data_IF_188530425682
#
_entry.id   IF_188530425682
#
_cell.length_a   1.000
_cell.length_b   1.000
_cell.length_c   1.000
_cell.angle_alpha   90.00
_cell.angle_beta   90.00
_cell.angle_gamma   90.00
#
_symmetry.space_group_name_H-M   'P 1'
#
loop_
_entity.id
_entity.type
_entity.pdbx_description
1 polymer ?
#
# COMPACT_ATOMS: atom_id res chain seq x y z
N UNK A 1 40.53 30.35 54.22
CA UNK A 1 40.99 29.13 54.86
C UNK A 1 39.59 28.30 55.25
N UNK A 2 39.20 28.07 54.66
CA UNK A 2 37.95 26.67 54.96
C UNK A 2 37.52 25.58 54.13
N UNK A 3 37.36 24.72 54.42
CA UNK A 3 37.53 23.25 53.31
C UNK A 3 35.78 23.16 53.81
N UNK A 4 35.05 22.96 52.88
CA UNK A 4 33.79 21.70 53.52
C UNK A 4 33.51 20.84 52.52
N UNK A 5 34.36 19.75 52.72
CA UNK A 5 33.42 18.41 52.02
C UNK A 5 32.72 18.08 52.01
N UNK A 6 32.27 18.08 50.67
CA UNK A 6 30.92 17.12 50.28
C UNK A 6 31.42 15.61 49.77
N UNK A 7 30.78 15.46 50.73
CA UNK A 7 30.38 13.56 50.43
C UNK A 7 30.05 13.30 49.37
N UNK A 8 30.47 13.06 47.95
CA UNK A 8 30.14 12.55 47.03
C UNK A 8 29.14 11.05 47.24
N UNK A 9 28.06 11.09 47.08
CA UNK A 9 27.30 9.55 47.38
C UNK A 9 27.91 9.00 46.30
N UNK A 10 27.95 7.80 45.96
CA UNK A 10 28.09 6.97 45.14
C UNK A 10 27.13 7.22 43.81
N UNK A 11 27.11 7.30 42.23
CA UNK A 11 26.00 6.99 41.54
C UNK A 11 25.32 5.57 41.70
N UNK A 12 23.93 5.40 41.95
CA UNK A 12 23.26 4.26 42.11
C UNK A 12 23.60 3.85 40.29
N UNK A 13 24.12 3.04 39.87
CA UNK A 13 24.10 2.20 38.45
C UNK A 13 22.99 1.76 38.58
N UNK A 14 22.25 2.22 37.48
CA UNK A 14 20.97 1.96 37.11
C UNK A 14 21.25 0.66 36.47
N UNK A 15 21.37 -0.32 37.35
CA UNK A 15 21.52 -2.45 36.86
C UNK A 15 19.93 -2.57 36.55
N UNK A 16 19.63 -2.37 35.09
CA UNK A 16 18.47 -2.12 34.80
C UNK A 16 18.06 -2.04 33.53
N UNK A 17 18.48 -1.39 32.53
CA UNK A 17 19.21 -1.23 31.25
C UNK A 17 19.89 -1.55 30.07
N UNK A 18 20.78 -2.88 30.78
CA UNK A 18 21.44 -3.52 29.80
C UNK A 18 20.52 -4.85 28.89
N UNK A 19 19.96 -4.55 27.87
CA UNK A 19 19.09 -5.36 26.92
C UNK A 19 19.84 -6.47 26.52
N UNK A 20 20.01 -7.63 26.35
CA UNK A 20 20.29 -8.74 26.07
C UNK A 20 20.98 -8.91 24.24
N UNK A 21 20.31 -7.65 23.59
CA UNK A 21 20.62 -7.38 22.62
C UNK A 21 22.07 -7.00 22.09
N UNK A 22 22.91 -6.43 23.03
CA UNK A 22 24.25 -6.40 22.88
C UNK A 22 25.20 -7.43 22.92
N UNK A 23 24.37 -8.41 23.11
CA UNK A 23 25.63 -10.14 23.24
C UNK A 23 25.39 -10.13 21.58
N UNK A 24 24.65 -9.65 20.94
CA UNK A 24 24.90 -9.84 19.22
C UNK A 24 25.62 -9.06 18.32
N UNK A 25 26.16 -9.20 17.98
CA UNK A 25 26.98 -8.25 17.56
C UNK A 25 25.67 -7.89 15.92
N UNK A 26 25.69 -6.68 16.06
CA UNK A 26 25.16 -5.81 15.01
C UNK A 26 23.67 -5.59 15.42
N UNK A 27 23.38 -5.82 16.65
CA UNK A 27 21.71 -6.05 17.06
C UNK A 27 21.53 -4.76 17.24
N UNK A 28 22.52 -3.46 17.60
CA UNK A 28 22.07 -2.27 17.66
C UNK A 28 21.91 -1.61 15.80
N UNK A 29 22.50 -2.24 15.19
CA UNK A 29 22.61 -1.67 14.04
C UNK A 29 21.30 -1.74 13.61
N UNK A 30 20.86 -3.13 13.30
CA UNK A 30 19.63 -3.72 13.04
C UNK A 30 18.30 -2.90 13.86
N UNK A 31 18.80 -2.54 15.08
CA UNK A 31 17.50 -1.96 15.53
C UNK A 31 17.38 -0.11 15.64
N UNK A 32 18.75 0.32 15.01
CA UNK A 32 18.45 2.00 14.73
C UNK A 32 17.94 1.45 13.33
N UNK A 33 18.27 0.71 12.71
CA UNK A 33 17.54 0.87 11.34
C UNK A 33 16.05 0.77 11.25
N UNK A 34 15.53 -0.28 11.71
CA UNK A 34 14.15 -0.24 12.07
C UNK A 34 13.28 0.92 12.49
N UNK A 35 14.24 1.78 13.46
CA UNK A 35 13.61 3.42 14.21
C UNK A 35 13.96 3.95 13.47
N UNK A 36 14.24 4.15 11.98
CA UNK A 36 14.35 4.81 11.04
C UNK A 36 12.84 5.40 9.97
N UNK A 37 12.74 6.61 10.23
CA UNK A 37 11.19 7.04 9.37
C UNK A 37 11.58 6.60 7.97
N UNK A 38 12.82 6.21 7.27
CA UNK A 38 13.70 5.79 6.40
C UNK A 38 12.83 3.99 5.86
N UNK A 39 12.84 3.27 7.05
CA UNK A 39 12.66 2.15 7.05
C UNK A 39 10.87 1.60 6.62
N UNK A 40 10.39 2.53 7.89
CA UNK A 40 9.06 2.34 7.48
C UNK A 40 8.19 2.59 5.78
N UNK A 41 9.12 3.96 5.56
CA UNK A 41 9.06 3.99 4.00
C UNK A 41 9.53 3.23 2.86
N UNK A 42 10.61 2.67 3.17
CA UNK A 42 11.12 1.09 2.13
C UNK A 42 10.29 -0.11 2.52
N UNK A 43 10.00 -0.09 3.68
CA UNK A 43 8.68 -1.34 4.17
C UNK A 43 6.98 -1.10 3.35
N UNK A 44 7.09 0.00 3.60
CA UNK A 44 5.60 -0.09 2.64
C UNK A 44 5.86 0.05 1.09
N UNK A 45 6.50 0.77 0.60
CA UNK A 45 6.99 0.34 -0.97
C UNK A 45 7.16 -0.86 -1.47
N UNK A 46 8.43 -1.30 -0.70
CA UNK A 46 8.69 -2.39 -0.96
C UNK A 46 7.25 -3.91 -1.12
N UNK A 47 6.51 -4.17 0.17
CA UNK A 47 5.55 -4.42 0.26
C UNK A 47 4.23 -4.08 -0.87
N UNK A 48 4.33 -2.85 -0.96
CA UNK A 48 3.45 -2.62 -2.65
C UNK A 48 3.44 -3.12 -3.82
N UNK A 49 4.88 -3.02 -3.90
CA UNK A 49 6.11 -3.35 -5.16
C UNK A 49 5.45 -5.13 -5.49
N UNK A 50 5.58 -5.73 -3.91
CA UNK A 50 5.84 -7.08 -4.18
C UNK A 50 4.14 -7.60 -4.05
N UNK A 51 3.57 -7.19 -4.06
CA UNK A 51 2.13 -7.21 -4.20
C UNK A 51 1.80 -7.28 -5.79
N UNK A 52 1.75 -5.98 -5.90
CA UNK A 52 1.71 -5.11 -7.52
C UNK A 52 2.55 -7.00 -8.39
N UNK A 53 3.77 -7.00 -8.10
CA UNK A 53 4.06 -8.10 -9.12
C UNK A 53 3.62 -9.52 -8.81
N UNK A 54 3.12 -9.64 -7.53
CA UNK A 54 2.18 -10.96 -7.79
C UNK A 54 0.89 -10.61 -8.13
N UNK A 55 0.29 -9.50 -7.89
CA UNK A 55 -0.96 -9.51 -8.99
C UNK A 55 -0.58 -9.79 -9.82
N UNK A 56 0.24 -9.11 -10.73
CA UNK A 56 0.15 -9.12 -12.28
C UNK A 56 1.15 -10.67 -12.52
N UNK A 57 1.51 -11.01 -12.07
CA UNK A 57 1.75 -12.51 -11.98
C UNK A 57 0.72 -13.21 -12.50
N UNK A 58 -0.07 -13.54 -10.75
CA UNK A 58 -1.40 -13.89 -11.16
C UNK A 58 -2.63 -13.77 -12.09
N UNK A 59 -2.48 -12.70 -12.92
CA UNK A 59 -3.27 -12.27 -14.03
C UNK A 59 -3.11 -12.72 -15.15
N UNK A 60 -1.89 -12.96 -15.60
CA UNK A 60 -0.79 -12.94 -16.27
C UNK A 60 -0.99 -14.58 -16.50
N UNK A 61 -0.75 -15.42 -15.53
CA UNK A 61 -1.04 -17.00 -15.30
C UNK A 61 -2.29 -17.22 -15.55
N UNK A 62 -3.53 -16.46 -15.38
CA UNK A 62 -5.13 -17.18 -15.63
C UNK A 62 -5.06 -16.84 -17.13
N UNK A 63 -4.78 -15.42 -17.77
CA UNK A 63 -4.43 -15.46 -19.09
C UNK A 63 -4.56 -16.49 -19.81
N UNK A 64 -2.88 -17.33 -19.50
CA UNK A 64 -2.39 -17.41 -20.65
C UNK A 64 -2.88 -19.32 -20.83
N UNK A 65 -3.95 -19.43 -19.85
CA UNK A 65 -4.70 -20.96 -19.98
C UNK A 65 -5.72 -20.63 -21.33
N UNK A 66 -6.47 -19.76 -20.92
CA UNK A 66 -7.67 -19.27 -21.51
C UNK A 66 -7.76 -19.44 -23.46
N UNK A 67 -5.73 -18.88 -23.46
CA UNK A 67 -5.49 -18.53 -25.36
C UNK A 67 -5.32 -20.46 -25.73
N UNK A 68 -4.54 -21.06 -24.89
CA UNK A 68 -4.49 -22.42 -25.49
C UNK A 68 -5.62 -23.67 -25.54
N UNK A 69 -6.62 -23.18 -25.10
CA UNK A 69 -7.81 -23.91 -25.02
C UNK A 69 -9.09 -23.92 -25.65
N UNK A 70 -9.52 -22.30 -26.64
CA UNK A 70 -10.60 -21.86 -27.26
C UNK A 70 -10.48 -21.34 -28.19
N UNK A 71 -9.23 -21.50 -29.12
CA UNK A 71 -9.32 -21.60 -30.34
C UNK A 71 -8.41 -19.70 -30.67
N UNK A 72 -7.93 -19.35 -31.52
CA UNK A 72 -6.78 -17.57 -30.89
C UNK A 72 -7.64 -16.77 -31.02
N UNK A 73 -9.17 -16.02 -31.84
CA UNK A 73 -9.76 -14.88 -31.67
C UNK A 73 -10.89 -14.55 -30.70
N UNK A 74 -11.02 -15.85 -29.90
CA UNK A 74 -11.86 -14.93 -28.57
C UNK A 74 -11.54 -14.99 -27.02
N UNK A 75 -10.29 -15.52 -27.12
CA UNK A 75 -9.29 -15.81 -25.89
C UNK A 75 -8.81 -14.30 -25.53
N UNK A 76 -8.33 -13.46 -26.98
CA UNK A 76 -7.71 -12.70 -26.68
C UNK A 76 -8.81 -11.04 -26.42
N UNK A 77 -9.71 -11.17 -26.59
CA UNK A 77 -10.69 -10.39 -26.48
C UNK A 77 -10.77 -9.58 -25.24
N UNK A 78 -10.66 -10.92 -23.96
CA UNK A 78 -10.81 -10.57 -22.95
C UNK A 78 -9.55 -10.50 -22.23
N UNK A 79 -8.27 -10.65 -21.87
CA UNK A 79 -7.28 -10.86 -21.66
C UNK A 79 -6.41 -9.32 -22.58
N UNK A 80 -6.92 -8.81 -23.41
CA UNK A 80 -7.07 -7.47 -23.90
C UNK A 80 -7.16 -6.27 -23.08
N UNK A 81 -8.80 -6.41 -22.82
CA UNK A 81 -9.50 -5.83 -22.14
C UNK A 81 -8.55 -6.13 -20.50
N UNK A 82 -8.57 -6.70 -20.15
CA UNK A 82 -7.84 -6.95 -18.70
C UNK A 82 -6.43 -6.47 -18.67
N UNK A 83 -5.69 -7.10 -19.83
CA UNK A 83 -4.40 -5.99 -19.39
C UNK A 83 -4.40 -4.57 -19.66
N UNK A 84 -5.60 -3.66 -20.26
CA UNK A 84 -5.97 -2.35 -20.55
C UNK A 84 -6.09 -2.05 -19.28
N UNK A 85 -7.46 -2.40 -18.86
CA UNK A 85 -7.58 -2.14 -17.22
C UNK A 85 -6.68 -1.91 -16.83
N UNK A 86 -5.80 -3.08 -16.35
CA UNK A 86 -4.11 -3.19 -15.38
C UNK A 86 -3.57 -1.92 -15.14
N UNK A 87 -3.01 -1.82 -16.99
CA UNK A 87 -2.47 -0.37 -17.49
C UNK A 87 -3.21 0.50 -17.12
N UNK A 88 -4.39 0.97 -16.96
CA UNK A 88 -4.62 2.15 -16.96
C UNK A 88 -4.96 2.06 -15.29
N UNK A 89 -5.41 1.27 -14.48
CA UNK A 89 -4.77 1.09 -12.82
C UNK A 89 -3.56 1.33 -12.47
N UNK A 90 -2.65 0.93 -12.98
CA UNK A 90 -1.21 1.60 -12.88
C UNK A 90 -0.86 2.85 -12.99
N UNK A 91 -1.76 3.53 -14.33
CA UNK A 91 -0.79 4.55 -14.11
C UNK A 91 -1.68 5.60 -13.42
N UNK A 92 -3.42 5.05 -13.04
CA UNK A 92 -4.26 5.71 -12.11
C UNK A 92 -3.19 5.43 -10.82
N UNK A 93 -2.53 4.88 -10.12
CA UNK A 93 -1.88 4.28 -8.97
C UNK A 93 -0.52 5.28 -8.90
N UNK A 94 0.19 5.40 -10.31
CA UNK A 94 1.48 6.19 -10.37
C UNK A 94 1.21 7.46 -9.85
N UNK A 95 -0.02 8.08 -10.96
CA UNK A 95 -0.37 9.25 -10.72
C UNK A 95 -0.74 9.58 -9.55
N UNK A 96 -1.84 9.07 -8.73
CA UNK A 96 -2.79 9.19 -7.40
C UNK A 96 -1.52 9.16 -5.75
N UNK A 97 -0.29 8.46 -6.47
CA UNK A 97 0.75 8.47 -5.52
C UNK A 97 1.54 9.55 -5.75
N UNK A 98 1.51 9.86 -6.34
CA UNK A 98 2.99 11.20 -6.69
C UNK A 98 1.67 12.69 -6.45
N UNK A 99 0.19 12.28 -6.27
CA UNK A 99 -0.62 13.54 -5.70
C UNK A 99 0.08 13.97 -4.33
N UNK A 100 -0.16 14.91 -4.23
CA UNK A 100 -0.21 15.85 -3.00
C UNK A 100 -1.21 15.59 -1.28
N UNK A 101 -0.56 15.51 -0.52
CA UNK A 101 -1.69 14.75 0.59
C UNK A 101 -2.83 16.19 0.56
N UNK A 102 -2.42 17.21 0.56
CA UNK A 102 -3.31 18.04 0.24
C UNK A 102 -4.20 18.49 -0.81
N UNK A 103 -3.69 17.56 -1.92
CA UNK A 103 -4.82 17.93 -2.93
C UNK A 103 -5.73 16.83 -2.98
N UNK A 104 -5.47 15.82 -2.51
CA UNK A 104 -6.11 14.54 -2.13
C UNK A 104 -7.51 15.24 -1.31
N UNK A 105 -7.25 15.81 -0.20
CA UNK A 105 -7.92 15.78 0.94
C UNK A 105 -8.83 17.40 0.40
N UNK A 106 -8.54 18.03 -0.75
CA UNK A 106 -9.15 19.16 -1.13
C UNK A 106 -10.34 18.62 -2.45
N UNK A 107 -9.99 17.51 -2.91
CA UNK A 107 -10.73 16.84 -4.02
C UNK A 107 -11.79 15.58 -2.93
N UNK A 108 -11.28 15.43 -1.73
CA UNK A 108 -12.22 14.26 -1.03
C UNK A 108 -14.03 14.66 -1.08
N UNK A 109 -14.16 15.89 -0.76
CA UNK A 109 -15.83 16.42 -0.61
C UNK A 109 -16.49 16.07 -2.05
N UNK A 110 -15.95 16.46 -3.53
CA UNK A 110 -16.21 16.19 -4.53
C UNK A 110 -16.03 15.32 -5.09
N UNK A 111 -15.09 14.16 -4.41
CA UNK A 111 -15.05 12.93 -4.82
C UNK A 111 -16.63 12.07 -4.01
N UNK A 112 -16.71 12.29 -3.04
CA UNK A 112 -17.85 12.01 -1.99
C UNK A 112 -18.87 12.35 -2.54
N UNK A 113 -19.15 13.30 -3.50
CA UNK A 113 -20.45 13.57 -4.30
C UNK A 113 -20.33 13.41 -5.37
N UNK A 114 -19.69 12.83 -6.15
CA UNK A 114 -19.68 11.67 -7.12
C UNK A 114 -19.68 10.74 -7.28
N UNK A 115 -19.26 10.06 -6.12
CA UNK A 115 -19.87 8.93 -5.51
C UNK A 115 -21.27 8.95 -5.07
N UNK A 116 -22.14 9.64 -4.42
CA UNK A 116 -23.48 9.48 -4.34
C UNK A 116 -24.19 9.53 -5.65
N UNK A 117 -23.57 10.78 -6.55
CA UNK A 117 -24.81 10.84 -7.76
C UNK A 117 -24.57 9.34 -8.87
N UNK A 118 -23.17 9.05 -8.52
CA UNK A 118 -22.91 7.63 -9.15
C UNK A 118 -23.72 6.57 -8.44
N UNK A 119 -24.35 6.60 -7.33
CA UNK A 119 -25.10 5.74 -6.69
C UNK A 119 -26.14 5.44 -7.30
N UNK A 120 -26.94 6.85 -6.78
CA UNK A 120 -28.36 7.39 -7.83
C UNK A 120 -28.51 7.79 -8.94
N UNK A 121 -27.15 7.15 -9.61
CA UNK A 121 -27.27 7.51 -11.48
C UNK A 121 -27.65 5.93 -12.12
N UNK A 122 -27.29 4.90 -11.17
CA UNK A 122 -27.66 3.66 -10.99
C UNK A 122 -28.55 2.71 -11.17
N UNK A 123 -29.69 3.84 -10.42
CA UNK A 123 -31.29 3.92 -10.28
C UNK A 123 -32.25 4.04 -11.62
N UNK A 124 -31.52 5.21 -12.36
CA UNK A 124 -32.26 5.96 -13.45
C UNK A 124 -32.65 5.17 -14.49
N UNK A 125 -33.36 4.52 -14.79
CA UNK A 125 -33.89 4.10 -16.16
C UNK A 125 -33.59 3.88 -17.32
N UNK A 126 -32.23 3.30 -17.88
CA UNK A 126 -31.72 3.33 -19.11
C UNK A 126 -30.24 3.34 -19.42
N UNK A 127 -29.57 3.61 -17.73
CA UNK A 127 -28.15 3.62 -17.35
C UNK A 127 -27.70 2.43 -16.86
N UNK A 128 -28.04 2.31 -15.60
CA UNK A 128 -27.51 0.77 -14.88
C UNK A 128 -28.17 -0.36 -15.43
N UNK A 129 -27.10 -1.28 -15.98
CA UNK A 129 -27.29 -2.69 -16.37
C UNK A 129 -27.59 -3.70 -14.92
N UNK A 130 -28.89 -4.49 -15.37
CA UNK A 130 -29.38 -5.46 -14.61
C UNK A 130 -28.73 -6.39 -14.68
N UNK A 131 -27.73 -7.15 -14.01
CA UNK A 131 -26.92 -8.64 -13.95
C UNK A 131 -27.17 -9.04 -12.53
N UNK A 132 -27.85 -10.77 -12.91
CA UNK A 132 -28.24 -11.48 -11.86
C UNK A 132 -29.15 -10.96 -10.70
N UNK A 133 -30.12 -9.70 -11.37
CA UNK A 133 -31.43 -9.51 -10.29
C UNK A 133 -31.00 -8.09 -9.76
N UNK A 134 -29.54 -7.88 -10.12
CA UNK A 134 -29.09 -6.61 -9.19
C UNK A 134 -28.60 -5.44 -9.95
N UNK A 135 -29.01 -4.42 -9.63
CA UNK A 135 -28.66 -3.13 -10.66
C UNK A 135 -27.31 -2.49 -9.61
N UNK A 136 -26.37 -2.87 -10.27
CA UNK A 136 -25.04 -1.84 -9.30
C UNK A 136 -23.77 -2.13 -10.62
N UNK A 137 -24.36 -1.87 -11.88
CA UNK A 137 -23.40 -1.67 -12.95
C UNK A 137 -23.55 -0.56 -14.12
#
# INVERSE_FOLDING_TARGET
>A
MSSSNRTSAPPRVSAGQSGAWHLLPGGETLRRWWNHPLANYALLLSTTMLLLVLGIVMVFSASNVVTYAAGADVGLTVTQKQLMFAGVGLTAMVVISRASVPAIRRSAPFLLVAAFVGLFLVFVPGIGVSVFGQRNW
#
